data_IF_101309470889
#
_entry.id   IF_101309470889
#
_cell.length_a   1.000
_cell.length_b   1.000
_cell.length_c   1.000
_cell.angle_alpha   90.00
_cell.angle_beta   90.00
_cell.angle_gamma   90.00
#
_symmetry.space_group_name_H-M   'P 1'
#
loop_
_entity.id
_entity.type
_entity.pdbx_description
1 polymer ?
#
# COMPACT_ATOMS: atom_id res chain seq x y z
N UNK A 1 -28.21 9.33 -12.93
CA UNK A 1 -27.05 9.89 -12.79
C UNK A 1 -26.36 10.35 -10.92
N UNK A 2 -27.45 10.35 -10.48
CA UNK A 2 -27.78 11.47 -9.21
C UNK A 2 -27.82 10.34 -7.77
N UNK A 3 -28.40 8.94 -8.06
CA UNK A 3 -28.40 7.74 -7.59
C UNK A 3 -27.06 7.14 -7.03
N UNK A 4 -26.07 7.36 -8.41
CA UNK A 4 -25.15 6.55 -8.33
C UNK A 4 -23.80 6.87 -7.69
N UNK A 5 -24.24 8.37 -7.49
CA UNK A 5 -23.50 9.58 -6.80
C UNK A 5 -23.71 9.00 -5.50
N UNK A 6 -24.97 9.11 -5.17
CA UNK A 6 -25.54 9.20 -3.29
C UNK A 6 -24.38 7.68 -2.52
N UNK A 7 -24.62 7.07 -4.02
CA UNK A 7 -24.35 5.36 -2.96
C UNK A 7 -22.50 5.68 -2.97
N UNK A 8 -21.65 6.01 -3.69
CA UNK A 8 -20.64 6.47 -3.52
C UNK A 8 -20.08 7.36 -2.43
N UNK A 9 -20.83 7.97 -2.63
CA UNK A 9 -20.83 9.04 -1.28
C UNK A 9 -20.68 8.34 0.20
N UNK A 10 -22.09 7.45 0.20
CA UNK A 10 -22.10 6.82 0.95
C UNK A 10 -21.17 5.65 1.72
N UNK A 11 -20.82 5.44 0.48
CA UNK A 11 -19.60 4.33 0.52
C UNK A 11 -18.63 4.90 1.08
N UNK A 12 -17.81 6.09 0.90
CA UNK A 12 -17.24 6.61 1.46
C UNK A 12 -17.06 7.56 2.75
N UNK A 13 -18.38 7.49 3.10
CA UNK A 13 -18.69 7.91 4.52
C UNK A 13 -18.66 7.03 5.20
N UNK A 14 -19.37 5.46 4.88
CA UNK A 14 -19.02 4.61 6.08
C UNK A 14 -17.58 4.39 6.48
N UNK A 15 -16.68 4.62 5.03
CA UNK A 15 -15.40 4.39 5.21
C UNK A 15 -14.38 4.99 5.93
N UNK A 16 -15.20 6.03 6.07
CA UNK A 16 -14.44 7.66 7.29
C UNK A 16 -15.39 7.16 8.58
N UNK A 17 -16.43 6.94 8.39
CA UNK A 17 -17.24 6.76 10.10
C UNK A 17 -16.43 5.20 10.49
N UNK A 18 -15.99 4.46 10.16
CA UNK A 18 -15.23 3.14 10.47
C UNK A 18 -14.00 3.29 11.07
N UNK A 19 -13.73 4.00 10.22
CA UNK A 19 -11.32 4.63 10.35
C UNK A 19 -11.36 5.59 11.72
N UNK A 20 -12.72 6.57 11.93
CA UNK A 20 -13.21 7.29 13.37
C UNK A 20 -13.76 6.29 14.81
N UNK A 21 -14.54 5.13 14.32
CA UNK A 21 -14.35 4.75 15.32
C UNK A 21 -13.61 3.74 15.53
N UNK A 22 -12.68 3.08 14.99
CA UNK A 22 -11.35 2.62 15.30
C UNK A 22 -10.44 3.32 15.83
N UNK A 23 -10.02 4.34 15.14
CA UNK A 23 -8.93 5.28 15.86
C UNK A 23 -9.92 5.79 17.52
N UNK A 24 -11.08 6.22 17.36
CA UNK A 24 -11.53 6.98 18.79
C UNK A 24 -11.88 5.68 19.60
N UNK A 25 -11.93 4.12 19.34
CA UNK A 25 -11.82 2.98 20.50
C UNK A 25 -10.52 2.42 20.80
N UNK A 26 -9.31 3.20 19.91
CA UNK A 26 -7.61 2.45 19.88
C UNK A 26 -7.40 3.62 21.20
N UNK A 27 -7.60 5.22 20.70
CA UNK A 27 -7.38 6.03 22.09
C UNK A 27 -8.36 5.97 23.04
N UNK A 28 -9.44 5.79 23.11
CA UNK A 28 -10.40 4.92 24.73
C UNK A 28 -9.20 4.02 25.17
N UNK A 29 -8.81 2.87 24.28
CA UNK A 29 -8.05 1.93 24.97
C UNK A 29 -7.22 2.38 25.96
N UNK A 30 -5.98 2.79 25.43
CA UNK A 30 -5.11 3.50 25.69
C UNK A 30 -5.47 4.50 26.83
N UNK A 31 -6.23 5.21 26.49
CA UNK A 31 -6.35 6.19 27.67
C UNK A 31 -7.03 5.37 29.03
N UNK A 32 -8.13 4.23 28.86
CA UNK A 32 -8.27 3.43 30.25
C UNK A 32 -7.05 3.14 30.79
N UNK A 33 -5.97 2.27 29.94
CA UNK A 33 -4.82 1.58 30.20
C UNK A 33 -4.15 2.78 31.33
N UNK A 34 -3.83 3.81 30.90
CA UNK A 34 -3.09 4.72 31.56
C UNK A 34 -3.68 5.39 33.03
N UNK A 35 -5.09 5.43 32.48
CA UNK A 35 -6.12 5.68 33.76
C UNK A 35 -6.33 4.85 34.80
N UNK A 36 -5.72 3.32 34.58
CA UNK A 36 -6.25 2.70 35.26
C UNK A 36 -4.38 2.18 36.25
N UNK A 37 -3.58 2.53 35.10
CA UNK A 37 -2.27 2.38 35.61
C UNK A 37 -1.64 3.38 36.92
N UNK A 38 -2.72 4.56 35.86
CA UNK A 38 -2.05 5.40 37.16
C UNK A 38 -2.96 5.08 38.69
N UNK A 39 -3.88 4.73 38.80
CA UNK A 39 -4.47 4.21 40.31
C UNK A 39 -3.46 3.45 40.56
N UNK A 40 -3.49 2.59 39.87
CA UNK A 40 -2.74 0.94 40.61
C UNK A 40 -1.40 1.38 40.81
N UNK A 41 -0.83 1.65 40.17
CA UNK A 41 0.43 2.42 40.29
C UNK A 41 1.07 3.02 42.07
N UNK A 42 1.78 1.87 42.76
CA UNK A 42 2.64 2.19 44.00
C UNK A 42 2.90 3.82 43.89
N UNK A 43 2.47 4.81 45.11
CA UNK A 43 3.06 6.21 44.68
C UNK A 43 4.15 6.01 45.75
N UNK A 44 5.31 5.78 45.65
CA UNK A 44 6.44 5.38 46.20
C UNK A 44 7.82 6.53 45.87
N UNK A 45 7.79 7.87 46.13
CA UNK A 45 8.81 8.72 45.51
C UNK A 45 10.05 7.77 46.08
N UNK A 46 11.32 8.19 45.75
CA UNK A 46 12.53 7.23 46.12
C UNK A 46 13.17 8.17 45.30
N UNK A 47 14.78 9.28 45.47
CA UNK A 47 15.95 9.63 44.50
C UNK A 47 15.82 8.34 43.14
N UNK A 48 16.42 7.68 43.48
CA UNK A 48 16.97 6.65 42.39
C UNK A 48 15.83 6.28 41.60
N UNK A 49 14.48 6.75 42.01
CA UNK A 49 12.89 6.68 40.74
C UNK A 49 13.30 7.37 39.88
N UNK A 50 13.95 8.76 40.18
CA UNK A 50 14.31 9.42 39.20
C UNK A 50 15.70 9.48 38.41
N UNK A 51 16.43 8.74 38.86
CA UNK A 51 18.33 8.18 38.17
C UNK A 51 16.97 7.26 36.96
N UNK A 52 18.10 7.54 35.83
CA UNK A 52 18.08 6.24 34.83
C UNK A 52 18.48 4.88 35.07
N UNK A 53 17.80 4.09 35.10
CA UNK A 53 17.96 2.48 35.18
C UNK A 53 19.26 1.59 34.26
N UNK A 54 19.90 1.86 34.61
CA UNK A 54 20.88 1.32 33.56
C UNK A 54 21.53 -0.41 34.56
N UNK A 55 20.64 -1.17 34.84
CA UNK A 55 20.68 -2.78 35.14
C UNK A 55 21.06 -2.62 36.49
N UNK A 56 21.15 -2.02 37.39
CA UNK A 56 21.84 -1.12 38.78
C UNK A 56 22.86 -0.76 38.59
N UNK A 57 23.43 -0.43 37.86
CA UNK A 57 24.81 0.46 37.47
C UNK A 57 24.76 1.76 37.29
N UNK A 58 25.27 2.88 37.67
CA UNK A 58 25.37 4.01 37.77
C UNK A 58 25.31 3.96 36.50
N UNK A 59 24.65 5.55 35.78
CA UNK A 59 25.23 5.99 34.38
C UNK A 59 26.25 6.54 34.42
N UNK A 60 27.03 5.42 33.32
CA UNK A 60 28.52 5.93 32.79
C UNK A 60 28.56 6.85 31.82
N UNK A 61 28.64 8.16 31.38
CA UNK A 61 28.92 8.67 30.20
C UNK A 61 27.67 9.50 29.75
N UNK A 62 27.74 9.84 28.40
CA UNK A 62 26.22 10.75 28.10
C UNK A 62 25.37 10.14 27.01
N UNK A 63 24.55 9.88 27.05
CA UNK A 63 23.25 9.70 26.32
C UNK A 63 23.59 9.68 25.11
N UNK A 64 23.81 10.63 24.53
CA UNK A 64 24.64 11.00 23.24
C UNK A 64 24.77 9.72 22.10
N UNK A 65 24.26 9.10 21.98
CA UNK A 65 25.30 8.00 21.07
C UNK A 65 25.74 8.28 19.93
N UNK A 66 26.39 8.57 19.18
CA UNK A 66 26.39 8.61 17.98
C UNK A 66 26.03 7.27 16.65
N UNK A 67 24.59 7.62 16.09
CA UNK A 67 24.06 6.69 15.50
C UNK A 67 24.86 6.67 13.98
N UNK A 68 25.55 5.45 13.65
CA UNK A 68 25.58 5.06 12.33
C UNK A 68 24.41 5.74 11.00
N UNK A 69 25.07 6.58 10.64
CA UNK A 69 24.20 7.08 9.10
C UNK A 69 23.16 5.72 8.74
N UNK A 70 24.23 4.76 8.44
CA UNK A 70 24.02 3.42 7.43
C UNK A 70 22.45 2.83 7.96
N UNK A 71 22.29 3.04 9.27
CA UNK A 71 20.89 2.52 9.78
C UNK A 71 19.55 3.71 9.46
N UNK A 72 19.88 4.66 9.22
CA UNK A 72 18.95 5.42 8.80
C UNK A 72 18.67 5.41 7.02
N UNK A 73 19.92 4.74 6.51
CA UNK A 73 19.64 4.66 5.23
C UNK A 73 19.06 3.54 4.91
N UNK A 74 19.22 2.36 5.33
CA UNK A 74 18.66 0.86 5.74
C UNK A 74 16.99 1.16 5.69
N UNK A 75 16.77 1.80 6.69
CA UNK A 75 15.19 2.17 7.08
C UNK A 75 14.64 3.42 6.12
N UNK A 76 15.19 4.11 5.87
CA UNK A 76 14.71 4.67 4.39
C UNK A 76 14.38 4.28 3.01
N UNK A 77 15.54 3.38 3.23
CA UNK A 77 15.23 2.28 1.64
C UNK A 77 14.14 0.89 2.04
N UNK A 78 13.80 0.66 3.31
CA UNK A 78 12.85 0.07 3.60
C UNK A 78 11.38 0.61 3.26
N UNK A 79 11.12 2.08 3.69
CA UNK A 79 9.96 2.58 3.51
C UNK A 79 9.83 3.37 2.00
N UNK A 80 10.56 3.57 1.49
CA UNK A 80 10.86 3.56 -0.02
C UNK A 80 10.36 2.26 -0.72
N UNK A 81 10.88 1.16 -0.55
CA UNK A 81 10.14 0.14 -0.86
C UNK A 81 8.93 -0.21 -0.79
N UNK A 82 8.19 -0.43 0.25
CA UNK A 82 7.10 -0.34 0.91
C UNK A 82 5.98 0.43 0.53
N UNK A 83 6.14 1.71 0.15
CA UNK A 83 5.53 3.03 -0.59
C UNK A 83 5.27 2.10 -2.07
N UNK A 84 6.53 1.89 -2.90
CA UNK A 84 6.83 1.28 -3.89
C UNK A 84 5.89 -0.11 -4.64
N UNK A 85 5.61 -1.02 -3.01
CA UNK A 85 5.11 -2.13 -3.71
C UNK A 85 3.54 -1.49 -3.73
N UNK A 86 2.49 -0.25 -2.71
CA UNK A 86 1.43 -0.12 -3.34
C UNK A 86 0.93 0.34 -4.17
N UNK A 87 2.15 0.58 -4.98
CA UNK A 87 1.52 1.00 -6.64
C UNK A 87 1.77 -0.30 -7.27
N UNK A 88 1.73 -1.31 -6.90
CA UNK A 88 1.42 -2.97 -7.39
C UNK A 88 -0.20 -2.90 -7.22
N UNK A 89 -0.52 -2.37 -6.69
CA UNK A 89 -2.25 -2.93 -6.63
C UNK A 89 -2.83 -2.44 -7.54
N UNK A 90 -2.92 -1.03 -7.87
CA UNK A 90 -3.59 -0.39 -8.91
C UNK A 90 -3.40 -1.29 -10.32
N UNK A 91 -2.09 -1.68 -10.36
CA UNK A 91 -1.21 -1.77 -11.78
C UNK A 91 -2.38 -3.39 -11.75
N UNK A 92 -2.16 -4.37 -10.47
CA UNK A 92 -2.76 -5.82 -10.75
C UNK A 92 -4.05 -5.78 -10.95
N UNK A 93 -4.78 -4.68 -10.46
CA UNK A 93 -6.75 -4.28 -10.69
C UNK A 93 -6.49 -4.48 -12.37
N UNK A 94 -5.41 -3.63 -13.12
CA UNK A 94 -5.87 -2.89 -14.27
C UNK A 94 -5.44 -4.36 -15.27
N UNK A 95 -4.31 -4.77 -14.99
CA UNK A 95 -4.02 -6.08 -15.45
C UNK A 95 -5.05 -7.24 -15.33
N UNK A 96 -5.30 -7.62 -14.29
CA UNK A 96 -6.06 -8.67 -14.65
C UNK A 96 -7.30 -8.37 -14.89
N UNK A 97 -8.07 -7.38 -15.02
CA UNK A 97 -9.38 -7.29 -15.47
C UNK A 97 -9.20 -6.81 -16.86
N UNK A 98 -8.05 -6.69 -17.61
CA UNK A 98 -7.67 -6.57 -19.04
C UNK A 98 -7.87 -7.86 -19.20
N UNK A 99 -6.89 -8.96 -18.39
CA UNK A 99 -6.83 -10.45 -18.92
C UNK A 99 -8.32 -10.92 -18.85
N UNK A 100 -8.61 -10.81 -17.60
CA UNK A 100 -10.58 -11.40 -17.34
C UNK A 100 -11.08 -10.59 -18.72
N UNK A 101 -10.99 -9.42 -19.49
CA UNK A 101 -12.00 -9.38 -20.46
C UNK A 101 -11.29 -10.10 -21.96
N UNK A 102 -10.50 -10.03 -21.97
CA UNK A 102 -9.54 -10.72 -23.20
C UNK A 102 -9.92 -12.08 -23.35
N UNK A 103 -10.04 -12.86 -21.98
CA UNK A 103 -10.34 -14.65 -21.98
C UNK A 103 -12.10 -14.70 -22.49
N UNK A 104 -12.93 -13.54 -21.62
CA UNK A 104 -14.58 -13.43 -22.22
C UNK A 104 -14.41 -12.97 -23.74
N UNK A 105 -13.73 -12.21 -24.19
CA UNK A 105 -13.97 -12.29 -26.00
C UNK A 105 -13.43 -13.06 -26.34
N UNK A 106 -12.20 -14.06 -26.12
CA UNK A 106 -11.79 -15.12 -26.82
C UNK A 106 -13.03 -16.39 -26.50
N UNK A 107 -14.06 -15.84 -25.79
CA UNK A 107 -14.63 -17.33 -25.18
C UNK A 107 -16.20 -16.99 -25.50
N UNK A 108 -15.74 -16.20 -26.82
CA UNK A 108 -17.63 -15.21 -27.38
C UNK A 108 -18.33 -14.93 -26.19
N UNK A 109 -18.07 -14.54 -24.67
CA UNK A 109 -18.85 -14.31 -24.16
C UNK A 109 -18.89 -12.48 -23.63
N UNK A 110 -18.20 -12.01 -24.40
CA UNK A 110 -18.35 -10.28 -23.79
C UNK A 110 -18.92 -9.55 -24.59
N UNK A 111 -19.72 -10.52 -25.60
CA UNK A 111 -20.40 -9.86 -27.12
C UNK A 111 -21.55 -10.67 -27.55
N UNK A 112 -22.96 -10.66 -27.12
CA UNK A 112 -24.01 -11.37 -27.31
C UNK A 112 -24.74 -10.50 -27.97
N UNK A 113 -25.65 -11.46 -29.22
CA UNK A 113 -26.19 -10.63 -30.29
C UNK A 113 -26.19 -9.03 -31.02
N UNK A 114 -24.60 -8.77 -31.11
CA UNK A 114 -24.00 -7.39 -31.07
C UNK A 114 -23.97 -5.98 -29.84
N UNK A 115 -24.22 -6.70 -29.07
CA UNK A 115 -24.33 -5.80 -27.58
C UNK A 115 -22.91 -6.59 -26.89
N UNK A 116 -22.94 -5.36 -26.06
CA UNK A 116 -22.21 -6.04 -24.47
C UNK A 116 -22.72 -6.65 -23.16
N UNK A 117 -22.05 -7.70 -23.06
CA UNK A 117 -22.86 -8.38 -22.22
C UNK A 117 -22.70 -7.64 -20.90
N UNK A 118 -23.60 -7.83 -19.49
CA UNK A 118 -23.87 -7.02 -18.66
C UNK A 118 -21.97 -6.89 -17.81
N UNK A 119 -21.50 -8.62 -17.57
CA UNK A 119 -20.16 -8.46 -17.38
C UNK A 119 -19.07 -7.65 -18.30
N UNK A 120 -19.37 -7.76 -19.11
CA UNK A 120 -17.90 -6.81 -20.16
C UNK A 120 -18.05 -5.75 -19.70
N UNK A 121 -19.50 -5.06 -19.55
CA UNK A 121 -19.99 -3.84 -19.13
C UNK A 121 -19.33 -2.91 -18.01
N UNK A 122 -19.01 -3.94 -17.06
CA UNK A 122 -19.25 -3.62 -15.55
C UNK A 122 -17.49 -3.54 -15.95
N UNK A 123 -16.64 -4.40 -16.56
CA UNK A 123 -15.23 -4.59 -16.66
C UNK A 123 -14.71 -3.14 -17.29
N UNK A 124 -15.67 -2.64 -18.25
CA UNK A 124 -14.96 -1.26 -19.32
C UNK A 124 -15.15 -0.14 -18.21
N UNK A 125 -16.32 -0.22 -17.14
CA UNK A 125 -16.44 0.84 -16.75
C UNK A 125 -15.39 0.93 -15.62
N UNK A 126 -14.88 -0.40 -14.50
CA UNK A 126 -13.98 -0.40 -13.81
C UNK A 126 -12.28 -0.26 -14.25
N UNK A 127 -12.14 -0.26 -15.87
CA UNK A 127 -11.18 -0.06 -16.68
C UNK A 127 -11.11 1.55 -16.50
N UNK A 128 -12.21 2.24 -16.68
CA UNK A 128 -12.28 3.71 -16.96
C UNK A 128 -12.84 3.94 -17.61
N UNK A 129 -13.70 3.25 -18.77
CA UNK A 129 -13.95 3.75 -19.80
C UNK A 129 -15.98 4.53 -19.63
N UNK A 130 -15.64 5.72 -19.75
CA UNK A 130 -16.87 5.99 -18.99
C UNK A 130 -18.17 6.24 -20.30
N UNK A 131 -17.69 5.99 -21.41
CA UNK A 131 -18.81 5.80 -22.57
C UNK A 131 -18.55 4.97 -23.69
N UNK A 132 -19.48 3.69 -22.93
CA UNK A 132 -19.76 2.40 -23.81
C UNK A 132 -20.21 2.63 -24.86
N UNK A 133 -20.91 3.51 -25.60
CA UNK A 133 -21.66 3.61 -26.59
C UNK A 133 -20.41 3.63 -28.36
N UNK A 134 -19.17 4.14 -27.80
CA UNK A 134 -18.19 4.37 -28.93
C UNK A 134 -17.46 3.05 -28.57
N UNK A 135 -17.33 1.66 -27.89
CA UNK A 135 -16.85 0.59 -27.99
C UNK A 135 -17.44 -0.38 -28.67
N UNK A 136 -16.69 -0.88 -29.65
CA UNK A 136 -17.33 -1.82 -31.14
C UNK A 136 -17.44 -2.79 -30.76
N UNK A 137 -19.02 -3.12 -30.90
CA UNK A 137 -19.40 -4.80 -29.86
C UNK A 137 -19.01 -5.87 -30.79
N UNK A 138 -17.78 -6.24 -31.18
CA UNK A 138 -17.02 -7.12 -32.03
C UNK A 138 -15.94 -8.15 -30.82
N UNK A 139 -16.13 -9.12 -30.91
CA UNK A 139 -15.34 -10.00 -29.55
C UNK A 139 -13.86 -10.06 -29.90
N UNK A 140 -13.44 -10.45 -31.24
CA UNK A 140 -12.13 -10.37 -32.20
C UNK A 140 -11.31 -9.23 -31.35
N UNK A 141 -12.10 -8.15 -31.68
CA UNK A 141 -11.31 -6.41 -31.37
C UNK A 141 -11.45 -6.62 -29.91
N UNK A 142 -12.45 -6.89 -29.03
CA UNK A 142 -12.13 -6.67 -28.08
C UNK A 142 -10.80 -7.31 -27.65
N UNK A 143 -10.52 -8.50 -27.92
CA UNK A 143 -9.77 -9.52 -26.96
C UNK A 143 -8.46 -9.00 -27.39
N UNK A 144 -8.20 -8.77 -28.88
CA UNK A 144 -7.14 -8.06 -28.96
C UNK A 144 -6.57 -6.69 -28.21
N UNK A 145 -7.55 -5.84 -28.37
CA UNK A 145 -7.19 -4.48 -27.48
C UNK A 145 -6.99 -4.81 -26.27
N UNK A 146 -7.56 -5.97 -25.55
CA UNK A 146 -7.36 -6.41 -24.01
C UNK A 146 -6.60 -6.95 -23.98
N UNK A 147 -5.57 -7.81 -24.56
CA UNK A 147 -4.41 -8.34 -24.88
C UNK A 147 -3.55 -7.35 -24.68
N UNK A 148 -3.85 -6.73 -25.81
CA UNK A 148 -2.49 -5.33 -26.10
C UNK A 148 -3.10 -4.29 -24.76
N UNK A 149 -3.52 -4.22 -24.20
CA UNK A 149 -3.66 -3.14 -22.72
C UNK A 149 -3.23 -4.19 -21.99
N UNK A 150 -2.98 -5.28 -21.41
CA UNK A 150 -2.33 -6.37 -20.75
C UNK A 150 -0.59 -6.58 -21.09
N UNK A 151 -0.42 -6.72 -22.38
CA UNK A 151 1.11 -6.44 -22.48
C UNK A 151 1.39 -5.21 -22.33
N UNK A 152 1.04 -3.86 -22.75
CA UNK A 152 1.31 -2.64 -22.14
C UNK A 152 1.47 -2.36 -21.00
N UNK A 153 0.29 -3.12 -20.08
CA UNK A 153 0.56 -2.90 -18.27
C UNK A 153 2.01 -3.64 -17.90
N UNK A 154 2.23 -5.08 -18.22
CA UNK A 154 3.14 -5.70 -18.37
C UNK A 154 4.54 -5.09 -18.53
N UNK A 155 4.56 -4.44 -19.88
CA UNK A 155 6.01 -3.74 -19.83
C UNK A 155 5.82 -2.42 -18.81
N UNK A 156 5.05 -1.89 -18.32
CA UNK A 156 5.04 -0.52 -17.83
C UNK A 156 5.66 -1.02 -15.98
N UNK A 157 5.22 -2.08 -15.54
CA UNK A 157 5.77 -2.98 -14.59
C UNK A 157 6.93 -3.58 -14.45
N UNK A 158 7.26 -3.64 -15.55
CA UNK A 158 8.88 -5.01 -15.77
C UNK A 158 9.68 -3.58 -16.02
N UNK A 159 9.42 -2.21 -16.57
CA UNK A 159 10.08 -0.51 -16.46
C UNK A 159 10.30 -0.66 -15.37
N UNK A 160 9.35 -0.27 -14.05
CA UNK A 160 8.91 0.09 -12.80
C UNK A 160 9.96 -0.72 -11.96
N UNK A 161 9.97 -1.86 -11.99
CA UNK A 161 10.76 -2.87 -11.36
C UNK A 161 12.16 -2.52 -11.97
N UNK A 162 12.65 -2.55 -13.05
CA UNK A 162 13.96 -2.36 -13.36
C UNK A 162 14.40 -1.43 -13.11
N UNK A 163 14.13 -0.11 -12.73
CA UNK A 163 14.47 1.19 -12.28
C UNK A 163 14.70 0.90 -10.97
N UNK A 164 13.74 0.41 -10.31
CA UNK A 164 13.74 0.02 -8.82
C UNK A 164 14.72 -0.51 -8.15
N UNK A 165 14.58 -2.00 -9.00
CA UNK A 165 16.21 -2.98 -8.95
C UNK A 165 17.71 -1.91 -9.34
N UNK A 166 17.77 -1.28 -10.13
CA UNK A 166 18.92 -0.46 -10.78
C UNK A 166 19.06 1.16 -9.35
N UNK A 167 18.29 1.35 -8.52
CA UNK A 167 18.72 1.91 -7.57
C UNK A 167 19.07 1.08 -6.52
N UNK A 168 18.06 -0.02 -5.88
CA UNK A 168 18.56 -0.64 -5.03
C UNK A 168 20.01 -1.68 -5.44
N UNK A 169 20.38 -1.66 -6.24
CA UNK A 169 22.08 -2.32 -7.29
C UNK A 169 23.08 -1.15 -6.29
N UNK A 170 22.55 0.11 -7.30
CA UNK A 170 23.10 1.52 -6.31
C UNK A 170 23.64 1.49 -5.23
N UNK A 171 22.47 1.28 -4.63
CA UNK A 171 22.58 1.50 -2.83
C UNK A 171 23.21 0.11 -2.19
N UNK A 172 23.47 -0.86 -2.77
CA UNK A 172 24.43 -2.25 -2.57
C UNK A 172 25.31 -1.94 -2.96
N UNK A 173 25.83 -1.77 -4.18
CA UNK A 173 27.02 -1.90 -4.84
C UNK A 173 28.19 -0.34 -4.05
N UNK A 174 27.76 0.61 -3.25
CA UNK A 174 28.05 1.62 -2.65
C UNK A 174 28.06 1.56 -1.39
N UNK A 175 27.63 0.22 -0.63
CA UNK A 175 28.47 -0.59 0.65
C UNK A 175 26.93 0.24 1.88
N UNK A 176 26.22 0.93 1.52
CA UNK A 176 25.25 1.45 2.74
C UNK A 176 24.40 0.37 3.20
N UNK A 177 24.47 -0.81 2.80
CA UNK A 177 23.54 -1.74 3.75
C UNK A 177 24.76 -2.70 4.66
N UNK A 178 25.77 -2.23 4.13
CA UNK A 178 26.68 -2.88 5.09
C UNK A 178 27.12 -2.08 6.67
N UNK A 179 25.45 -2.33 7.57
CA UNK A 179 25.71 -1.62 8.71
C UNK A 179 26.46 -2.11 10.15
N UNK A 180 27.04 -3.33 9.68
CA UNK A 180 27.20 -4.11 10.85
C UNK A 180 28.97 -4.31 10.01
N UNK A 181 29.85 -3.19 10.45
CA UNK A 181 31.09 -3.67 10.13
C UNK A 181 31.54 -2.92 11.71
N UNK A 182 31.96 -4.21 12.00
CA UNK A 182 33.19 -4.39 13.61
C UNK A 182 34.14 -3.00 13.37
N UNK A 183 33.82 -1.75 14.43
CA UNK A 183 35.18 -1.38 14.23
C UNK A 183 36.02 -1.94 14.93
N UNK A 184 37.13 -2.45 13.74
CA UNK A 184 38.35 -2.65 14.45
C UNK A 184 39.71 -2.08 14.73
#
# INVERSE_FOLDING_TARGET
MLLFATEGIQSAVNIVGYLALFVGFGLAFVFVNLLVGFFVRPSNPHPEKGEIYECGEPAIGSSYIQFDLRFYIVALLFIIFDVEVAFFFPWATVFGKSEHLAEMASSNQAVHAGQLTDNAKSLFTELGVRDLSNVVANNEAIAIASKTLAWITLVDIGIFFAILMLGFAYVWRRGDLDWVKAAI
#
